data_IF_297663645788
#
_entry.id   IF_297663645788
#
_cell.length_a   1.000
_cell.length_b   1.000
_cell.length_c   1.000
_cell.angle_alpha   90.00
_cell.angle_beta   90.00
_cell.angle_gamma   90.00
#
_symmetry.space_group_name_H-M   'P 1'
#
loop_
_entity.id
_entity.type
_entity.pdbx_description
1 polymer ?
#
# COMPACT_ATOMS: atom_id res chain seq x y z
N UNK A 1 -16.15 43.67 -45.67
CA UNK A 1 -17.28 43.82 -45.68
C UNK A 1 -17.79 42.66 -45.32
N UNK A 2 -18.92 42.53 -44.10
CA UNK A 2 -18.96 41.23 -42.90
C UNK A 2 -19.99 40.25 -43.89
N UNK A 3 -20.10 38.84 -43.98
CA UNK A 3 -20.83 38.35 -42.89
C UNK A 3 -20.51 36.66 -42.72
N UNK A 4 -20.42 36.47 -41.62
CA UNK A 4 -20.25 34.93 -40.46
C UNK A 4 -20.88 33.99 -41.49
N UNK A 5 -20.60 32.74 -41.20
CA UNK A 5 -21.48 31.34 -40.00
C UNK A 5 -20.55 30.46 -39.84
N UNK A 6 -19.38 29.76 -39.91
CA UNK A 6 -20.04 28.63 -38.41
C UNK A 6 -21.50 27.62 -38.43
N UNK A 7 -21.53 26.57 -38.42
CA UNK A 7 -22.82 25.64 -38.27
C UNK A 7 -21.76 24.87 -37.65
N UNK A 8 -22.22 24.69 -36.34
CA UNK A 8 -21.64 23.62 -35.06
C UNK A 8 -22.49 22.55 -35.94
N UNK A 9 -22.04 21.51 -35.87
CA UNK A 9 -22.28 19.88 -35.47
C UNK A 9 -22.65 19.96 -34.16
N UNK A 10 -23.55 19.15 -33.90
CA UNK A 10 -24.18 18.98 -32.24
C UNK A 10 -23.63 17.94 -31.41
N UNK A 11 -22.69 17.96 -31.04
CA UNK A 11 -22.25 16.77 -29.38
C UNK A 11 -23.52 16.14 -29.47
N UNK A 12 -23.91 14.39 -30.03
CA UNK A 12 -24.81 13.71 -30.17
C UNK A 12 -24.17 12.92 -28.74
N UNK A 13 -24.73 12.92 -27.49
CA UNK A 13 -24.63 12.29 -26.74
C UNK A 13 -24.63 10.63 -27.24
N UNK A 14 -23.31 9.92 -26.79
CA UNK A 14 -23.60 8.63 -27.49
C UNK A 14 -24.42 7.82 -26.30
N UNK A 15 -25.68 6.88 -26.83
CA UNK A 15 -26.75 6.04 -25.95
C UNK A 15 -26.03 5.20 -25.44
N UNK A 16 -25.71 5.33 -24.14
CA UNK A 16 -25.47 4.32 -23.26
C UNK A 16 -24.49 4.62 -22.09
N UNK A 17 -24.12 5.93 -21.60
CA UNK A 17 -23.47 6.08 -20.44
C UNK A 17 -25.49 5.15 -19.30
N UNK A 18 -25.22 4.57 -19.23
CA UNK A 18 -26.02 3.84 -17.80
C UNK A 18 -25.04 4.56 -16.78
N UNK A 19 -25.61 5.68 -15.78
CA UNK A 19 -24.65 5.96 -14.58
C UNK A 19 -24.18 4.87 -14.13
N UNK A 20 -23.00 4.89 -13.72
CA UNK A 20 -21.98 4.21 -13.44
C UNK A 20 -21.89 4.81 -11.76
N UNK A 21 -22.76 5.73 -11.21
CA UNK A 21 -22.52 6.70 -9.99
C UNK A 21 -22.60 6.02 -8.91
N UNK A 22 -22.68 4.31 -8.32
CA UNK A 22 -22.24 3.84 -7.66
C UNK A 22 -20.70 3.75 -7.04
N UNK A 23 -19.56 4.22 -7.99
CA UNK A 23 -18.53 4.08 -7.78
C UNK A 23 -17.59 4.96 -8.01
N UNK A 24 -17.91 5.92 -6.94
CA UNK A 24 -16.77 6.68 -5.80
C UNK A 24 -15.96 6.34 -5.64
N UNK A 25 -14.41 6.18 -6.18
CA UNK A 25 -13.38 5.64 -5.93
C UNK A 25 -12.40 7.17 -5.04
N UNK A 26 -13.32 8.13 -5.35
CA UNK A 26 -12.15 9.06 -4.78
C UNK A 26 -11.90 9.27 -3.44
N UNK A 27 -12.50 8.41 -2.34
CA UNK A 27 -11.65 8.22 -1.55
C UNK A 27 -10.65 7.24 -1.58
N UNK A 28 -10.32 6.13 -2.41
CA UNK A 28 -9.21 5.44 -2.78
C UNK A 28 -7.95 6.41 -3.24
N UNK A 29 -8.44 7.54 -4.10
CA UNK A 29 -7.47 8.19 -4.55
C UNK A 29 -6.96 9.36 -3.55
N UNK A 30 -7.61 9.62 -2.79
CA UNK A 30 -7.37 10.58 -1.22
C UNK A 30 -6.05 9.13 0.03
N UNK A 31 -6.55 8.33 -0.57
CA UNK A 31 -5.84 7.47 0.18
C UNK A 31 -6.29 7.04 1.84
N UNK A 32 -7.63 6.85 1.55
CA UNK A 32 -8.59 6.88 2.88
C UNK A 32 -8.15 5.48 3.37
N UNK A 33 -8.22 5.05 4.55
CA UNK A 33 -8.72 3.76 5.37
C UNK A 33 -9.93 3.31 4.62
N UNK A 34 -9.59 1.67 4.28
CA UNK A 34 -10.80 1.25 3.99
C UNK A 34 -10.79 -0.15 4.18
N UNK A 35 -11.76 -0.63 4.77
CA UNK A 35 -11.93 -2.10 4.68
C UNK A 35 -11.14 -3.30 4.00
N UNK A 36 -11.66 -4.62 4.66
CA UNK A 36 -10.75 -5.30 3.81
C UNK A 36 -12.32 -5.80 2.96
N UNK A 37 -13.06 -5.91 3.09
CA UNK A 37 -14.38 -6.03 2.47
C UNK A 37 -14.52 -5.24 1.39
N UNK A 38 -14.46 -3.99 1.69
CA UNK A 38 -14.29 -2.67 0.31
C UNK A 38 -13.24 -2.99 -0.32
N UNK A 39 -11.97 -3.57 0.36
CA UNK A 39 -10.44 -3.96 -1.00
C UNK A 39 -11.44 -5.23 -1.23
N UNK A 40 -11.89 -6.40 -1.17
CA UNK A 40 -12.09 -7.47 -1.86
C UNK A 40 -13.58 -6.76 -2.75
N UNK A 41 -14.52 -5.78 -2.62
CA UNK A 41 -15.49 -5.55 -3.53
C UNK A 41 -14.72 -4.41 -4.66
N UNK A 42 -13.81 -3.84 -3.75
CA UNK A 42 -12.88 -3.34 -5.51
C UNK A 42 -12.58 -4.18 -6.51
N UNK A 43 -11.74 -5.55 -5.78
CA UNK A 43 -11.09 -6.06 -6.57
C UNK A 43 -11.56 -7.35 -7.57
N UNK A 44 -12.89 -7.37 -7.23
CA UNK A 44 -14.02 -7.93 -7.70
C UNK A 44 -14.16 -7.14 -8.96
N UNK A 45 -14.97 -6.13 -8.70
CA UNK A 45 -15.06 -4.67 -9.95
C UNK A 45 -14.00 -4.80 -10.67
N UNK A 46 -12.99 -4.58 -10.01
CA UNK A 46 -12.02 -4.74 -11.35
C UNK A 46 -11.50 -6.00 -12.01
N UNK A 47 -12.08 -7.23 -11.63
CA UNK A 47 -11.59 -8.14 -12.43
C UNK A 47 -12.72 -7.66 -13.51
N UNK A 48 -14.42 -8.13 -13.23
CA UNK A 48 -15.30 -7.35 -13.97
C UNK A 48 -15.03 -6.66 -15.14
N UNK A 49 -14.67 -5.26 -14.68
CA UNK A 49 -14.05 -4.25 -15.96
C UNK A 49 -12.83 -5.07 -16.76
N UNK A 50 -11.90 -5.69 -16.15
CA UNK A 50 -10.80 -6.48 -17.33
C UNK A 50 -11.93 -7.49 -18.02
N UNK A 51 -12.87 -8.20 -17.38
CA UNK A 51 -13.69 -8.58 -18.47
C UNK A 51 -13.87 -8.44 -19.65
N UNK A 52 -14.78 -6.82 -19.27
CA UNK A 52 -15.57 -6.58 -20.27
C UNK A 52 -14.71 -5.79 -21.40
N UNK A 53 -13.48 -5.27 -20.60
CA UNK A 53 -12.25 -4.66 -21.77
C UNK A 53 -11.71 -5.66 -22.73
N UNK A 54 -11.13 -6.79 -22.04
CA UNK A 54 -11.38 -8.57 -22.73
C UNK A 54 -12.75 -8.43 -24.12
N UNK A 55 -13.83 -8.48 -23.53
CA UNK A 55 -14.74 -8.64 -24.39
C UNK A 55 -14.67 -7.73 -25.49
N UNK A 56 -14.76 -6.50 -25.12
CA UNK A 56 -14.91 -4.91 -26.27
C UNK A 56 -13.70 -5.17 -27.44
N UNK A 57 -12.45 -5.47 -26.55
CA UNK A 57 -11.30 -6.12 -27.46
C UNK A 57 -10.94 -7.32 -28.79
N UNK A 58 -12.18 -7.89 -28.29
CA UNK A 58 -12.40 -9.10 -29.24
C UNK A 58 -12.92 -8.81 -30.47
N UNK A 59 -13.62 -7.17 -30.90
CA UNK A 59 -13.98 -6.18 -31.94
C UNK A 59 -13.54 -4.95 -32.21
N UNK A 60 -12.61 -4.77 -31.86
CA UNK A 60 -12.03 -3.16 -31.98
C UNK A 60 -12.41 -2.53 -33.16
N UNK A 61 -12.89 -1.15 -32.97
CA UNK A 61 -12.91 -0.17 -34.20
C UNK A 61 -11.96 -0.51 -35.35
N UNK A 62 -10.85 -0.34 -34.69
CA UNK A 62 -9.72 -0.67 -35.38
C UNK A 62 -9.25 -2.07 -35.89
N UNK A 63 -9.00 -2.47 -36.72
CA UNK A 63 -9.07 -4.43 -37.29
C UNK A 63 -7.47 -4.09 -37.12
N UNK A 64 -7.25 -4.62 -35.65
CA UNK A 64 -5.73 -5.09 -35.32
C UNK A 64 -6.27 -6.42 -34.33
N UNK A 65 -5.16 -7.13 -34.31
CA UNK A 65 -5.00 -8.37 -33.80
C UNK A 65 -4.46 -8.76 -32.34
N UNK A 66 -5.62 -8.80 -31.70
CA UNK A 66 -5.30 -8.43 -30.01
C UNK A 66 -5.34 -9.71 -29.01
N UNK A 67 -5.49 -11.02 -29.88
CA UNK A 67 -5.42 -12.28 -29.20
C UNK A 67 -4.48 -12.28 -27.97
N UNK A 68 -3.40 -11.98 -27.71
CA UNK A 68 -2.35 -11.95 -26.68
C UNK A 68 -2.66 -10.84 -25.34
N UNK A 69 -3.49 -9.83 -26.02
CA UNK A 69 -3.94 -8.79 -24.82
C UNK A 69 -5.38 -9.21 -23.90
N UNK A 70 -5.98 -9.73 -25.34
CA UNK A 70 -7.33 -10.34 -24.51
C UNK A 70 -6.92 -11.54 -23.62
N UNK A 71 -5.99 -12.41 -23.82
CA UNK A 71 -5.93 -13.25 -22.66
C UNK A 71 -4.83 -12.53 -21.67
N UNK A 72 -4.04 -11.66 -21.66
CA UNK A 72 -3.78 -11.04 -20.88
C UNK A 72 -4.88 -10.70 -19.63
N UNK A 73 -5.86 -9.73 -20.25
CA UNK A 73 -6.45 -9.14 -19.48
C UNK A 73 -7.68 -10.65 -18.79
N UNK A 74 -7.78 -11.44 -19.20
CA UNK A 74 -8.68 -12.81 -19.00
C UNK A 74 -8.34 -13.05 -18.04
N UNK A 75 -6.31 -13.20 -17.74
CA UNK A 75 -5.79 -13.85 -16.74
C UNK A 75 -5.97 -13.14 -15.66
N UNK A 76 -5.48 -11.60 -15.86
CA UNK A 76 -5.17 -10.41 -14.38
C UNK A 76 -7.17 -10.49 -13.98
N UNK A 77 -8.04 -10.69 -14.75
CA UNK A 77 -9.40 -10.99 -14.25
C UNK A 77 -9.28 -12.14 -13.11
N UNK A 78 -8.58 -13.45 -13.20
CA UNK A 78 -8.97 -14.11 -12.73
C UNK A 78 -8.44 -14.12 -11.60
N UNK A 79 -7.11 -13.74 -11.78
CA UNK A 79 -6.48 -13.17 -10.69
C UNK A 79 -6.87 -12.52 -9.71
N UNK A 80 -7.59 -11.08 -10.20
CA UNK A 80 -8.24 -10.55 -9.09
C UNK A 80 -9.31 -10.46 -8.67
N UNK A 81 -10.40 -11.67 -9.15
CA UNK A 81 -11.08 -12.69 -8.41
C UNK A 81 -10.63 -13.56 -7.07
N UNK A 82 -9.55 -14.35 -7.27
CA UNK A 82 -8.76 -15.27 -6.81
C UNK A 82 -8.50 -14.04 -5.16
N UNK A 83 -7.89 -12.92 -5.33
CA UNK A 83 -7.76 -11.73 -4.57
C UNK A 83 -8.86 -11.61 -3.91
N UNK A 84 -9.97 -11.29 -4.51
CA UNK A 84 -10.97 -10.73 -3.77
C UNK A 84 -11.96 -12.29 -2.96
N UNK A 85 -11.58 -13.22 -3.29
CA UNK A 85 -12.04 -14.27 -2.77
C UNK A 85 -11.54 -14.10 -1.14
N UNK A 86 -9.72 -14.30 -1.91
CA UNK A 86 -9.19 -14.23 -0.28
C UNK A 86 -8.79 -13.30 0.43
N UNK A 87 -9.63 -12.23 -0.30
CA UNK A 87 -9.58 -10.82 1.34
C UNK A 87 -10.95 -11.58 2.18
N UNK A 88 -12.27 -11.35 1.25
CA UNK A 88 -13.28 -11.92 1.86
C UNK A 88 -13.13 -12.56 3.37
N UNK A 89 -12.50 -13.90 2.83
CA UNK A 89 -12.10 -14.76 3.87
C UNK A 89 -11.01 -14.41 4.78
N UNK A 90 -10.61 -13.06 4.70
CA UNK A 90 -9.65 -12.51 5.75
C UNK A 90 -10.66 -11.69 6.51
N UNK A 91 -11.70 -10.93 6.03
CA UNK A 91 -12.59 -10.22 6.15
C UNK A 91 -12.94 -10.98 7.48
N UNK A 92 -13.88 -12.04 7.00
CA UNK A 92 -14.43 -12.59 7.80
C UNK A 92 -13.87 -13.45 9.19
N UNK A 93 -12.48 -13.81 8.82
CA UNK A 93 -11.34 -13.82 9.85
C UNK A 93 -11.43 -12.88 10.77
N UNK A 94 -11.22 -11.77 10.69
CA UNK A 94 -11.16 -10.50 11.81
C UNK A 94 -12.38 -10.30 12.35
N UNK A 95 -13.35 -10.33 11.51
CA UNK A 95 -14.87 -9.98 12.34
C UNK A 95 -15.11 -11.39 13.41
N UNK A 96 -14.40 -12.69 13.29
CA UNK A 96 -14.68 -12.95 14.30
C UNK A 96 -15.39 -14.34 13.70
N UNK A 97 -16.27 -14.75 12.69
CA UNK A 97 -16.64 -15.68 11.95
C UNK A 97 -15.70 -16.81 11.55
N UNK A 98 -14.46 -16.77 11.20
CA UNK A 98 -13.61 -17.91 11.27
C UNK A 98 -12.99 -17.94 12.51
N UNK A 99 -12.84 -19.25 13.48
CA UNK A 99 -11.90 -19.40 14.23
C UNK A 99 -10.53 -19.80 13.80
N UNK A 100 -9.65 -19.08 14.80
CA UNK A 100 -8.11 -19.31 14.44
C UNK A 100 -7.59 -21.14 15.40
N UNK A 101 -6.76 -21.24 15.04
CA UNK A 101 -5.87 -22.03 16.08
C UNK A 101 -5.01 -21.02 17.35
N UNK A 102 -4.85 -21.41 18.52
CA UNK A 102 -4.45 -20.21 19.60
C UNK A 102 -3.11 -19.94 19.13
N UNK A 103 -2.11 -20.69 18.52
CA UNK A 103 -0.89 -20.71 17.76
C UNK A 103 -0.37 -21.28 16.63
N UNK A 104 0.61 -21.01 16.52
CA UNK A 104 1.43 -21.42 15.34
C UNK A 104 1.60 -23.38 15.16
N UNK A 105 1.95 -24.48 14.47
CA UNK A 105 2.05 -25.32 14.54
C UNK A 105 3.42 -25.37 15.39
N UNK A 106 3.99 -24.35 15.12
CA UNK A 106 5.80 -24.61 15.96
C UNK A 106 5.59 -24.24 17.08
N UNK A 107 4.36 -23.95 17.95
CA UNK A 107 4.55 -23.68 19.03
C UNK A 107 4.54 -22.03 19.17
N UNK A 108 4.32 -21.53 18.31
CA UNK A 108 4.84 -20.07 18.32
C UNK A 108 3.48 -19.01 18.60
N UNK A 109 3.10 -18.35 19.16
CA UNK A 109 2.09 -17.46 19.36
C UNK A 109 1.68 -16.10 18.82
N UNK A 110 0.72 -15.71 18.72
CA UNK A 110 -0.16 -14.51 18.08
C UNK A 110 -0.98 -13.52 18.92
N UNK A 111 -0.98 -13.03 18.03
CA UNK A 111 -2.26 -11.49 18.75
C UNK A 111 -1.19 -11.11 20.38
N UNK A 112 -2.29 -10.67 21.40
CA UNK A 112 -1.90 -10.19 22.46
C UNK A 112 -0.60 -11.25 23.11
N UNK A 113 -0.99 -12.67 22.84
CA UNK A 113 -0.38 -13.95 23.65
C UNK A 113 1.28 -13.97 23.06
N UNK A 114 1.63 -13.33 22.14
CA UNK A 114 2.69 -12.73 21.65
C UNK A 114 3.55 -11.56 22.16
N UNK A 115 3.51 -10.25 22.89
CA UNK A 115 3.57 -9.16 23.43
C UNK A 115 4.79 -8.89 23.94
N UNK A 116 5.72 -10.57 24.55
CA UNK A 116 6.56 -10.81 25.45
C UNK A 116 7.40 -11.70 25.16
N UNK A 117 7.27 -12.13 23.65
CA UNK A 117 8.17 -13.57 23.15
C UNK A 117 8.61 -13.18 22.01
N UNK A 118 9.76 -13.57 22.25
CA UNK A 118 10.52 -13.25 20.87
C UNK A 118 10.72 -14.82 20.15
N UNK A 119 10.28 -14.31 18.89
CA UNK A 119 9.91 -15.53 18.26
C UNK A 119 11.02 -15.80 17.45
N UNK A 120 11.55 -16.98 16.93
CA UNK A 120 12.60 -17.87 16.72
C UNK A 120 12.39 -18.41 14.70
N UNK A 121 11.09 -18.07 14.54
CA UNK A 121 10.96 -19.21 13.28
C UNK A 121 10.43 -18.42 12.25
N UNK A 122 9.57 -17.16 12.34
CA UNK A 122 8.66 -16.42 11.10
C UNK A 122 9.10 -15.22 11.33
N UNK A 123 10.49 -14.31 11.48
CA UNK A 123 10.93 -13.00 11.70
C UNK A 123 9.94 -11.82 12.39
N UNK A 124 9.70 -12.20 13.82
CA UNK A 124 9.54 -11.47 14.89
C UNK A 124 8.29 -11.64 15.17
N UNK A 125 7.65 -11.22 16.61
CA UNK A 125 6.74 -11.26 17.25
C UNK A 125 5.42 -11.30 16.01
N UNK A 126 4.36 -12.24 16.28
CA UNK A 126 3.01 -12.05 15.11
C UNK A 126 2.10 -11.46 16.63
N UNK A 127 2.27 -10.27 16.72
CA UNK A 127 1.43 -9.12 17.33
C UNK A 127 0.28 -9.26 16.59
N UNK A 128 0.60 -8.64 15.22
CA UNK A 128 -0.04 -8.58 14.30
C UNK A 128 -0.06 -9.40 12.98
N UNK A 129 -0.89 -10.51 13.15
CA UNK A 129 -0.40 -11.38 12.02
C UNK A 129 -0.75 -10.90 10.54
N UNK A 130 0.39 -11.56 9.76
CA UNK A 130 0.26 -11.15 8.32
C UNK A 130 -0.97 -12.25 7.64
N UNK A 131 -1.92 -11.52 6.39
CA UNK A 131 -3.13 -12.29 5.83
C UNK A 131 -2.50 -14.12 6.23
N UNK A 132 -1.16 -14.42 5.42
CA UNK A 132 -0.48 -15.40 5.24
C UNK A 132 -1.08 -16.26 7.00
N UNK A 133 -0.57 -16.08 8.18
CA UNK A 133 -0.36 -16.07 8.70
C UNK A 133 -2.09 -16.64 9.62
N UNK A 134 -2.79 -15.55 8.89
CA UNK A 134 -4.56 -15.18 9.71
C UNK A 134 -5.12 -16.75 8.53
N UNK A 135 -4.69 -17.09 7.35
CA UNK A 135 -4.77 -18.01 6.99
C UNK A 135 -4.56 -19.74 6.84
N UNK A 136 -3.47 -19.38 7.61
CA UNK A 136 -2.95 -20.67 8.22
C UNK A 136 -3.39 -20.75 9.15
N UNK A 137 -3.32 -20.03 10.25
CA UNK A 137 -4.48 -20.33 11.75
C UNK A 137 -5.59 -20.86 11.51
N UNK A 138 -6.32 -20.40 10.42
CA UNK A 138 -7.61 -20.81 10.62
C UNK A 138 -7.67 -22.20 9.92
N UNK A 139 -6.79 -22.44 8.98
CA UNK A 139 -6.55 -23.95 8.59
C UNK A 139 -6.45 -24.56 9.65
N UNK A 140 -5.15 -24.64 10.33
CA UNK A 140 -4.89 -24.78 11.56
C UNK A 140 -5.85 -25.38 12.55
N UNK A 141 -6.58 -24.40 12.75
CA UNK A 141 -7.68 -24.49 13.99
C UNK A 141 -8.96 -25.59 13.22
N UNK A 142 -8.90 -26.00 12.16
CA UNK A 142 -9.92 -27.17 12.16
C UNK A 142 -9.50 -28.38 12.73
N UNK A 143 -8.54 -29.04 13.15
CA UNK A 143 -7.82 -29.70 13.74
C UNK A 143 -7.68 -29.35 15.33
N UNK A 144 -7.33 -28.28 15.44
CA UNK A 144 -7.14 -27.99 17.52
C UNK A 144 -8.32 -28.14 18.04
N UNK A 145 -7.81 -28.34 18.85
CA UNK A 145 -8.90 -28.98 20.18
C UNK A 145 -9.50 -26.87 21.01
N UNK A 146 -8.35 -26.64 20.89
CA UNK A 146 -8.88 -24.96 21.54
C UNK A 146 -8.77 -24.20 20.16
N UNK A 147 -9.73 -22.97 19.89
CA UNK A 147 -9.31 -22.33 19.04
C UNK A 147 -9.81 -20.76 19.69
N UNK A 148 -9.57 -19.36 19.06
CA UNK A 148 -9.92 -18.29 19.24
C UNK A 148 -10.19 -17.46 18.07
N UNK A 149 -10.96 -16.36 18.83
CA UNK A 149 -11.71 -15.95 17.04
C UNK A 149 -10.74 -14.74 17.10
N UNK A 150 -10.49 -13.98 15.96
CA UNK A 150 -9.55 -12.91 15.80
C UNK A 150 -9.66 -11.51 16.58
N UNK A 151 -11.11 -11.09 17.32
CA UNK A 151 -11.11 -10.08 18.42
C UNK A 151 -10.39 -10.70 19.53
N UNK A 152 -10.94 -11.98 20.19
CA UNK A 152 -10.47 -12.23 21.12
C UNK A 152 -8.36 -12.66 21.53
N UNK A 153 -8.08 -12.98 20.21
CA UNK A 153 -6.49 -12.96 20.19
C UNK A 153 -5.97 -11.40 20.40
N UNK A 154 -6.58 -10.58 19.62
CA UNK A 154 -6.32 -8.68 19.84
C UNK A 154 -6.52 -8.11 20.42
N UNK A 155 -7.38 -8.34 21.50
CA UNK A 155 -8.05 -8.08 22.51
C UNK A 155 -6.67 -6.95 23.89
N UNK A 156 -5.91 -7.78 24.00
CA UNK A 156 -4.84 -7.85 25.23
C UNK A 156 -3.87 -6.67 24.25
N UNK A 157 -3.68 -6.40 22.91
CA UNK A 157 -3.16 -5.56 21.97
C UNK A 157 -2.42 -4.03 22.45
N UNK A 158 -1.83 -3.77 22.32
CA UNK A 158 -1.68 -2.09 22.89
C UNK A 158 -2.03 -1.25 21.53
N UNK A 159 -3.51 -0.75 22.44
CA UNK A 159 -4.07 0.37 21.15
C UNK A 159 -3.31 1.48 20.68
N UNK A 160 -2.18 1.84 21.00
CA UNK A 160 -0.79 2.41 20.94
C UNK A 160 0.07 1.90 19.83
N UNK A 161 0.34 0.77 19.70
CA UNK A 161 0.76 -0.35 18.89
C UNK A 161 -0.03 -0.44 17.51
N UNK A 162 -1.42 -0.72 17.61
CA UNK A 162 -2.60 -0.58 16.95
C UNK A 162 -2.61 0.66 16.28
N UNK A 163 -2.78 2.06 16.30
CA UNK A 163 -2.86 3.14 15.78
C UNK A 163 -1.69 3.46 15.02
N UNK A 164 -0.47 3.28 15.76
CA UNK A 164 0.56 3.19 14.90
C UNK A 164 1.39 2.66 14.41
N UNK A 165 0.89 1.03 13.83
CA UNK A 165 0.95 -0.18 13.11
C UNK A 165 0.62 0.64 11.46
N UNK A 166 1.62 0.24 10.59
CA UNK A 166 1.65 0.27 9.00
C UNK A 166 2.16 -0.66 8.41
N UNK A 167 1.94 -0.63 7.62
CA UNK A 167 2.19 -1.82 6.52
C UNK A 167 3.60 -1.47 5.77
N UNK A 168 4.31 -2.54 5.58
CA UNK A 168 5.57 -2.18 4.96
C UNK A 168 6.29 -1.26 3.92
N UNK A 169 5.07 -1.18 2.95
CA UNK A 169 4.69 -0.90 1.99
C UNK A 169 4.66 0.94 2.31
N UNK A 170 3.98 1.17 3.18
CA UNK A 170 3.50 2.65 3.44
C UNK A 170 4.63 2.38 3.92
N UNK A 171 5.42 2.15 4.96
CA UNK A 171 6.71 2.55 5.19
C UNK A 171 7.30 2.90 4.57
N UNK A 172 8.06 2.40 3.62
CA UNK A 172 9.09 2.43 2.49
C UNK A 172 8.11 3.40 1.42
N UNK A 173 7.16 3.85 1.41
CA UNK A 173 6.59 5.36 0.65
C UNK A 173 6.76 6.10 1.42
N UNK A 174 6.83 6.60 2.15
CA UNK A 174 7.23 7.30 3.51
C UNK A 174 8.61 7.97 3.38
N UNK A 175 9.26 6.52 3.70
CA UNK A 175 11.07 6.69 3.32
C UNK A 175 11.31 7.30 2.10
N UNK A 176 10.74 6.76 1.29
CA UNK A 176 11.10 7.43 -0.20
C UNK A 176 10.37 9.15 -0.24
N UNK A 177 9.58 9.17 0.10
CA UNK A 177 9.45 10.55 0.67
C UNK A 177 9.77 11.19 1.40
N UNK A 178 10.28 10.96 2.54
CA UNK A 178 11.04 11.35 3.20
C UNK A 178 12.73 11.87 2.57
N UNK A 179 13.05 10.95 1.95
CA UNK A 179 14.25 11.20 0.92
C UNK A 179 14.69 11.43 -0.25
N UNK A 180 13.49 11.87 -0.89
CA UNK A 180 13.37 12.97 -1.79
C UNK A 180 13.26 14.25 -1.37
N UNK A 181 12.49 14.69 -0.42
CA UNK A 181 12.82 15.98 0.50
C UNK A 181 13.89 16.35 1.14
N UNK A 182 14.69 15.42 1.45
CA UNK A 182 15.94 15.51 1.73
C UNK A 182 16.48 15.91 0.81
N UNK A 183 16.89 15.33 -0.66
CA UNK A 183 17.53 15.67 -1.51
C UNK A 183 16.70 16.93 -1.91
N UNK A 184 15.29 17.29 -2.27
CA UNK A 184 15.65 18.89 -2.01
C UNK A 184 16.13 20.13 -1.36
N UNK A 185 16.08 19.47 0.12
CA UNK A 185 16.78 20.55 1.23
C UNK A 185 17.97 20.56 1.36
N UNK A 186 18.68 19.63 1.19
CA UNK A 186 20.26 19.63 0.38
C UNK A 186 20.36 20.68 -0.35
N UNK A 187 19.48 20.38 -1.31
CA UNK A 187 19.88 21.96 -2.32
C UNK A 187 19.79 23.34 -1.90
N UNK A 188 18.74 23.35 -1.05
CA UNK A 188 18.30 24.51 -0.16
C UNK A 188 19.65 25.25 0.61
N UNK A 189 20.79 24.47 1.36
CA UNK A 189 21.75 24.74 2.44
C UNK A 189 22.38 25.17 1.67
N UNK A 190 23.14 25.56 1.93
CA UNK A 190 24.53 26.38 1.63
C UNK A 190 25.40 25.43 2.33
N UNK A 191 26.75 24.82 1.42
CA UNK A 191 27.79 23.72 2.02
C UNK A 191 29.11 24.71 2.80
N UNK A 192 28.75 24.58 3.81
CA UNK A 192 30.17 24.95 4.52
C UNK A 192 31.32 24.28 4.52
N UNK A 193 31.43 23.50 3.84
CA UNK A 193 32.54 22.51 3.47
C UNK A 193 33.22 22.37 2.01
N UNK A 194 32.72 23.05 1.05
CA UNK A 194 33.09 23.52 0.08
C UNK A 194 32.59 24.75 -0.95
N UNK A 195 31.48 25.55 -0.03
CA UNK A 195 31.56 26.90 -0.36
C UNK A 195 30.66 26.52 -1.44
N UNK A 196 29.81 25.87 -1.23
CA UNK A 196 28.76 25.79 -2.90
C UNK A 196 27.07 26.03 -2.21
N UNK A 197 26.88 27.01 -3.20
CA UNK A 197 25.74 28.10 -2.43
C UNK A 197 24.34 27.26 -2.61
N UNK A 198 23.01 27.83 -1.85
CA UNK A 198 22.21 27.49 -2.69
C UNK A 198 21.56 26.76 -4.15
N UNK A 199 20.73 25.80 -4.01
CA UNK A 199 20.75 25.19 -5.40
C UNK A 199 21.90 24.87 -6.16
N UNK A 200 23.34 24.37 -5.65
CA UNK A 200 24.33 24.43 -6.37
C UNK A 200 24.95 22.73 -5.47
N UNK A 201 24.79 22.30 -6.10
CA UNK A 201 25.85 20.58 -5.75
C UNK A 201 26.82 20.84 -5.05
N UNK A 202 27.30 19.88 -4.18
CA UNK A 202 28.91 19.93 -3.44
C UNK A 202 29.62 19.48 -4.37
N UNK A 203 31.15 19.89 -4.76
CA UNK A 203 31.94 19.59 -5.29
C UNK A 203 33.03 19.23 -4.44
N UNK A 204 33.87 18.24 -5.00
CA UNK A 204 35.25 17.47 -4.47
C UNK A 204 36.02 18.57 -4.21
N UNK A 205 37.68 18.08 -3.18
CA UNK A 205 38.40 18.94 -2.95
C UNK A 205 39.42 19.16 -4.74
N UNK A 206 39.18 18.50 -5.08
CA UNK A 206 39.85 17.96 -6.75
C UNK A 206 38.41 19.78 -7.65
N UNK A 207 37.49 19.98 -7.33
CA UNK A 207 36.61 20.51 -7.89
C UNK A 207 35.50 20.08 -8.76
N UNK A 208 35.47 18.51 -8.81
CA UNK A 208 34.66 17.97 -9.19
C UNK A 208 33.21 17.63 -9.20
N UNK A 209 31.97 17.77 -9.29
CA UNK A 209 31.05 17.31 -8.96
C UNK A 209 31.07 16.16 -8.08
N UNK A 210 30.65 16.45 -6.72
CA UNK A 210 30.18 15.02 -5.80
C UNK A 210 29.62 13.75 -6.13
N UNK A 211 29.31 13.04 -5.83
CA UNK A 211 28.30 11.86 -6.50
C UNK A 211 27.17 12.22 -4.93
N UNK A 212 27.69 12.83 -4.21
CA UNK A 212 27.38 12.45 -2.44
C UNK A 212 27.31 14.26 -1.96
N UNK A 213 26.30 14.45 -0.91
CA UNK A 213 26.35 15.76 -0.29
C UNK A 213 27.55 15.49 1.05
N UNK A 214 27.92 16.39 0.99
CA UNK A 214 28.94 16.72 2.29
C UNK A 214 27.94 16.35 3.93
N UNK A 215 28.39 15.01 4.47
CA UNK A 215 27.76 15.28 5.29
C UNK A 215 27.21 15.78 6.19
N UNK A 216 27.87 16.98 6.47
CA UNK A 216 27.54 18.13 7.22
C UNK A 216 25.91 18.75 7.15
N UNK A 217 25.62 19.15 5.83
CA UNK A 217 25.08 19.33 4.89
C UNK A 217 23.56 18.86 5.00
N UNK A 218 24.26 17.09 4.76
CA UNK A 218 23.04 16.40 4.53
C UNK A 218 22.36 16.26 5.79
N UNK A 219 23.19 16.27 6.84
CA UNK A 219 22.37 16.10 8.23
C UNK A 219 21.77 17.30 8.75
N UNK A 220 22.06 18.49 8.31
CA UNK A 220 20.96 19.53 8.52
C UNK A 220 20.01 19.69 7.93
N UNK A 221 19.72 18.70 6.63
CA UNK A 221 18.85 18.61 5.77
C UNK A 221 17.72 17.75 6.14
N UNK A 222 18.58 16.94 6.94
CA UNK A 222 17.47 15.34 7.78
C UNK A 222 17.17 16.44 8.59
N UNK A 223 17.87 16.65 9.42
CA UNK A 223 17.41 17.55 10.45
C UNK A 223 15.83 18.47 10.30
N UNK A 224 16.07 19.48 9.55
CA UNK A 224 14.89 20.51 8.84
C UNK A 224 14.25 19.37 8.69
N UNK A 225 13.93 18.50 7.82
CA UNK A 225 12.74 17.60 7.00
C UNK A 225 11.82 16.80 7.97
N UNK A 226 12.69 16.46 8.94
CA UNK A 226 12.15 15.38 10.07
C UNK A 226 12.03 16.07 10.98
N UNK A 227 11.99 17.50 11.29
CA UNK A 227 11.51 18.30 12.07
C UNK A 227 10.28 18.62 11.54
N UNK A 228 10.61 19.43 10.16
CA UNK A 228 9.23 19.84 9.49
C UNK A 228 7.89 18.70 9.15
N UNK A 229 8.38 17.53 8.95
CA UNK A 229 7.63 16.40 8.54
C UNK A 229 6.84 15.42 9.60
N UNK A 230 7.79 16.06 10.94
CA UNK A 230 7.45 15.03 12.18
C UNK A 230 8.02 13.62 11.96
N UNK A 231 9.10 13.51 11.56
CA UNK A 231 9.34 11.61 11.29
C UNK A 231 10.18 11.36 12.46
N UNK A 232 9.37 10.69 13.03
CA UNK A 232 10.07 10.05 14.26
C UNK A 232 10.84 8.78 14.38
N UNK A 233 11.39 8.59 13.11
CA UNK A 233 11.99 6.88 12.72
C UNK A 233 11.71 6.01 12.61
N UNK A 234 12.11 4.67 12.55
CA UNK A 234 11.86 3.59 11.92
C UNK A 234 10.71 2.48 12.80
N UNK A 235 9.12 2.27 12.13
CA UNK A 235 8.36 1.55 12.92
C UNK A 235 8.30 1.46 14.44
N UNK A 236 7.36 1.69 14.87
CA UNK A 236 6.95 1.22 16.62
C UNK A 236 7.42 0.43 16.94
N UNK A 237 6.94 -0.98 16.49
CA UNK A 237 7.43 -2.06 16.50
C UNK A 237 8.85 -2.73 16.47
N UNK A 238 9.40 -1.80 16.53
CA UNK A 238 11.02 -2.01 16.92
C UNK A 238 11.49 -1.21 18.11
N UNK A 239 10.46 -0.27 19.13
CA UNK A 239 11.07 0.07 20.56
C UNK A 239 11.18 -1.40 21.32
N UNK A 240 12.49 -1.23 21.49
CA UNK A 240 13.02 -1.89 22.53
C UNK A 240 11.60 -1.41 23.63
N UNK A 241 12.05 -2.41 24.88
CA UNK A 241 11.26 -1.83 25.75
C UNK A 241 11.72 -0.93 26.96
N UNK A 242 10.95 0.24 27.40
CA UNK A 242 11.30 0.88 28.49
C UNK A 242 9.74 0.57 29.03
#
# INVERSE_FOLDING_TARGET
MRIHAIVDAPDRPLPGQQDTSDASTDHLSAGDRITLDELAVHCSAAAVWLDQLARAAETPDTPVELADDIDCLRREATTLRDRAGRLQRIARIIDGDVPLATGFAAGDRWGAAAMNTDRETYGGPAIIPTANQLLLLARDASYAENTVTYPEGMAGVRKSLLLSWESKTAQERRRRERDAAVQEEELRIECESCDAGAQQRCRTKTGRLAELTHKVRRRTAEANVDARIGWVGDNPVAVAGT
#
